data_IF_143131953504
#
_entry.id   IF_143131953504
#
_cell.length_a   1.000
_cell.length_b   1.000
_cell.length_c   1.000
_cell.angle_alpha   90.00
_cell.angle_beta   90.00
_cell.angle_gamma   90.00
#
_symmetry.space_group_name_H-M   'P 1'
#
loop_
_entity.id
_entity.type
_entity.pdbx_description
1 polymer ?
#
# COMPACT_ATOMS: atom_id res chain seq x y z
N UNK A 1 17.95 -19.41 8.41
CA UNK A 1 17.30 -18.13 8.18
C UNK A 1 15.99 -18.91 8.67
N UNK A 2 15.81 -18.72 9.56
CA UNK A 2 14.16 -18.79 10.33
C UNK A 2 13.48 -18.16 9.85
N UNK A 3 12.03 -18.03 8.79
CA UNK A 3 11.32 -17.61 8.61
C UNK A 3 11.04 -16.72 7.35
N UNK A 4 12.25 -17.38 6.73
CA UNK A 4 12.49 -16.32 5.01
C UNK A 4 12.98 -17.82 4.13
N UNK A 5 12.28 -18.01 2.88
CA UNK A 5 12.04 -19.03 2.08
C UNK A 5 13.53 -18.85 0.72
N UNK A 6 14.47 -19.94 0.43
CA UNK A 6 15.25 -19.51 -0.19
C UNK A 6 15.06 -18.54 -1.33
N UNK A 7 13.97 -19.10 -1.89
CA UNK A 7 13.67 -17.73 -2.96
C UNK A 7 13.40 -16.36 -2.75
N UNK A 8 13.14 -16.09 -1.67
CA UNK A 8 12.86 -14.64 -1.15
C UNK A 8 13.91 -14.23 -1.08
N UNK A 9 15.36 -14.84 -0.46
CA UNK A 9 16.91 -14.20 -0.09
C UNK A 9 17.18 -14.32 -1.82
N UNK A 10 17.13 -15.88 -2.61
CA UNK A 10 17.83 -15.61 -3.96
C UNK A 10 17.46 -13.71 -4.85
N UNK A 11 16.03 -13.47 -4.33
CA UNK A 11 15.81 -12.05 -4.77
C UNK A 11 16.19 -11.35 -4.23
N UNK A 12 16.94 -10.91 -3.15
CA UNK A 12 17.78 -9.91 -2.84
C UNK A 12 18.97 -9.80 -3.49
N UNK A 13 19.52 -11.49 -3.57
CA UNK A 13 20.94 -11.74 -4.23
C UNK A 13 20.76 -11.25 -5.61
N UNK A 14 19.89 -11.46 -6.11
CA UNK A 14 19.39 -11.05 -7.73
C UNK A 14 19.82 -9.66 -7.50
N UNK A 15 19.05 -8.52 -6.84
CA UNK A 15 19.94 -7.02 -7.36
C UNK A 15 21.39 -6.98 -7.04
N UNK A 16 22.35 -7.79 -6.18
CA UNK A 16 23.93 -7.44 -5.75
C UNK A 16 24.51 -8.69 -6.82
N UNK A 17 23.98 -9.59 -7.48
CA UNK A 17 24.50 -10.17 -8.52
C UNK A 17 24.00 -10.43 -9.66
N UNK A 18 23.26 -9.45 -10.62
CA UNK A 18 22.49 -9.78 -11.56
C UNK A 18 23.03 -10.95 -12.45
N UNK A 19 22.53 -11.94 -12.51
CA UNK A 19 22.69 -13.34 -13.84
C UNK A 19 23.03 -12.55 -15.22
N UNK A 20 21.85 -11.25 -15.50
CA UNK A 20 21.51 -10.72 -16.26
C UNK A 20 21.71 -9.18 -16.65
N UNK A 21 22.71 -8.27 -16.71
CA UNK A 21 22.63 -7.39 -16.36
C UNK A 21 21.55 -6.19 -17.29
N UNK A 22 21.10 -7.01 -18.19
CA UNK A 22 19.66 -6.43 -19.60
C UNK A 22 18.49 -6.70 -18.81
N UNK A 23 18.40 -7.67 -17.48
CA UNK A 23 16.78 -8.31 -17.46
C UNK A 23 17.38 -7.98 -15.70
N UNK A 24 16.44 -7.09 -15.21
CA UNK A 24 16.44 -6.70 -14.02
C UNK A 24 15.33 -8.18 -13.47
N UNK A 25 16.12 -8.81 -12.48
CA UNK A 25 14.91 -9.45 -11.37
C UNK A 25 15.23 -8.66 -10.41
N UNK A 26 14.26 -7.99 -9.46
CA UNK A 26 12.66 -8.53 -9.44
C UNK A 26 11.66 -7.66 -10.75
N UNK A 27 11.01 -8.63 -10.93
CA UNK A 27 9.79 -7.68 -11.63
C UNK A 27 8.08 -7.67 -11.62
N UNK A 28 8.35 -8.48 -10.49
CA UNK A 28 6.65 -8.39 -9.94
C UNK A 28 6.45 -7.93 -8.61
N UNK A 29 5.04 -8.01 -8.35
CA UNK A 29 4.65 -7.08 -7.37
C UNK A 29 5.19 -8.35 -6.26
N UNK A 30 4.78 -9.02 -6.18
CA UNK A 30 5.38 -10.25 -5.56
C UNK A 30 6.52 -10.44 -5.30
N UNK A 31 7.21 -10.74 -6.22
CA UNK A 31 8.86 -10.54 -5.75
C UNK A 31 9.60 -9.04 -5.18
N UNK A 32 9.13 -8.02 -5.16
CA UNK A 32 9.36 -7.14 -4.57
C UNK A 32 8.67 -7.52 -3.21
N UNK A 33 7.86 -7.81 -3.18
CA UNK A 33 7.09 -7.74 -1.55
C UNK A 33 8.30 -8.61 -0.50
N UNK A 34 8.69 -9.95 -1.98
CA UNK A 34 9.47 -10.71 -0.96
C UNK A 34 10.91 -9.82 -0.62
N UNK A 35 11.56 -8.97 -1.07
CA UNK A 35 12.39 -8.30 -1.35
C UNK A 35 12.51 -7.19 -0.13
N UNK A 36 11.47 -6.76 0.10
CA UNK A 36 11.01 -5.80 1.16
C UNK A 36 10.83 -6.72 2.59
N UNK A 37 10.16 -8.00 2.35
CA UNK A 37 9.84 -8.89 3.49
C UNK A 37 11.57 -9.08 4.11
N UNK A 38 12.16 -9.74 3.17
CA UNK A 38 13.67 -9.76 4.11
C UNK A 38 14.52 -9.22 4.02
N UNK A 39 14.66 -7.74 3.39
CA UNK A 39 15.24 -6.30 3.79
C UNK A 39 14.45 -5.77 4.75
N UNK A 40 13.90 -6.18 5.61
CA UNK A 40 12.51 -5.49 6.86
C UNK A 40 13.36 -6.25 7.81
N UNK A 41 13.13 -8.05 8.10
CA UNK A 41 13.89 -8.70 8.26
C UNK A 41 15.66 -8.76 9.09
N UNK A 42 16.13 -8.35 7.78
CA UNK A 42 17.56 -8.27 7.85
C UNK A 42 18.26 -7.30 8.18
N UNK A 43 17.21 -6.11 8.30
CA UNK A 43 16.90 -4.73 8.76
C UNK A 43 18.25 -3.79 7.26
N UNK A 44 18.20 -4.14 6.26
CA UNK A 44 18.99 -4.16 4.93
C UNK A 44 18.46 -2.46 4.69
N UNK A 45 18.72 -1.54 5.25
CA UNK A 45 17.92 -0.45 4.80
C UNK A 45 17.89 0.15 3.54
N UNK A 46 18.88 0.32 2.58
CA UNK A 46 18.89 0.73 1.31
C UNK A 46 18.29 -0.50 0.33
N UNK A 47 18.54 -1.58 0.70
CA UNK A 47 17.13 -2.49 0.03
C UNK A 47 16.00 -2.61 0.03
N UNK A 48 15.52 -2.35 1.74
CA UNK A 48 13.78 -1.72 1.86
C UNK A 48 13.74 -0.85 1.09
N UNK A 49 14.94 0.91 1.03
CA UNK A 49 14.02 1.65 0.42
C UNK A 49 13.86 2.00 -1.04
N UNK A 50 15.13 0.96 -1.49
CA UNK A 50 14.54 0.35 -3.22
C UNK A 50 13.09 0.00 -3.19
N UNK A 51 13.11 -1.46 -2.52
CA UNK A 51 11.83 -2.03 -2.29
C UNK A 51 11.00 -0.73 -2.33
N UNK A 52 10.70 -0.32 -1.36
CA UNK A 52 9.53 0.74 -1.11
C UNK A 52 9.16 1.27 -2.43
N UNK A 53 10.49 2.10 -3.00
CA UNK A 53 10.24 3.02 -4.57
C UNK A 53 9.26 2.05 -5.01
N UNK A 54 10.12 0.55 -5.33
CA UNK A 54 9.62 0.08 -6.69
C UNK A 54 7.68 -0.41 -6.65
N UNK A 55 8.07 -0.90 -4.89
CA UNK A 55 5.84 -1.10 -4.70
C UNK A 55 5.52 0.07 -4.54
N UNK A 56 5.75 1.14 -4.40
CA UNK A 56 4.88 2.80 -4.89
C UNK A 56 4.26 2.47 -5.86
N UNK A 57 5.02 2.24 -7.35
CA UNK A 57 4.59 2.16 -8.35
C UNK A 57 3.61 1.04 -8.94
N UNK A 58 3.83 -0.38 -8.23
CA UNK A 58 3.22 -1.24 -8.93
C UNK A 58 1.62 -1.85 -7.67
N UNK A 59 1.70 -0.44 -6.58
CA UNK A 59 0.55 -1.58 -5.59
C UNK A 59 -0.52 -0.41 -6.00
N UNK A 60 -1.47 -1.00 -5.55
CA UNK A 60 -2.78 -0.47 -5.10
C UNK A 60 -3.57 0.84 -4.16
N UNK A 61 -4.03 0.98 -3.87
CA UNK A 61 -4.11 1.56 -2.30
C UNK A 61 -4.39 1.01 -0.79
N UNK A 62 -4.84 -0.35 -1.32
CA UNK A 62 -5.30 -1.42 -0.87
C UNK A 62 -4.41 -2.21 -0.16
N UNK A 63 -3.45 -2.42 -1.47
CA UNK A 63 -2.38 -2.79 -0.94
C UNK A 63 -0.94 -2.08 -0.19
N UNK A 64 -1.03 -1.37 -0.47
CA UNK A 64 -0.16 -0.27 0.14
C UNK A 64 -0.62 -0.04 1.75
N UNK A 65 -1.59 0.27 2.06
CA UNK A 65 -2.31 0.05 3.65
C UNK A 65 -2.07 -1.65 4.12
N UNK A 66 -2.16 -2.86 3.64
CA UNK A 66 -1.17 -4.23 4.48
C UNK A 66 0.29 -3.95 4.14
N UNK A 67 1.06 -3.77 3.15
CA UNK A 67 1.98 -3.54 3.42
C UNK A 67 2.97 -2.73 4.06
N UNK A 68 1.98 -1.27 4.69
CA UNK A 68 2.68 -0.21 5.26
C UNK A 68 2.45 -0.82 6.48
N UNK A 69 0.60 -1.47 6.47
CA UNK A 69 0.97 -2.03 8.10
C UNK A 69 1.81 -2.79 8.62
N UNK A 70 2.17 -4.18 7.66
CA UNK A 70 3.04 -5.00 7.65
C UNK A 70 4.75 -4.79 8.21
N UNK A 71 4.89 -3.50 7.18
CA UNK A 71 6.36 -3.21 7.33
C UNK A 71 6.79 -1.92 7.86
N UNK A 72 5.87 -1.20 8.20
CA UNK A 72 5.72 0.16 9.10
C UNK A 72 6.32 1.19 7.94
N UNK A 73 5.59 0.97 6.99
CA UNK A 73 5.83 2.16 5.51
C UNK A 73 4.60 3.49 5.83
N UNK A 74 4.67 4.14 6.69
CA UNK A 74 4.14 5.26 7.53
C UNK A 74 3.75 5.98 5.96
N UNK A 75 4.39 6.22 5.43
CA UNK A 75 4.27 7.53 4.38
C UNK A 75 3.28 6.91 3.27
N UNK A 76 2.97 6.08 3.22
CA UNK A 76 1.88 5.18 2.58
C UNK A 76 0.75 5.46 2.89
N UNK A 77 0.51 5.51 4.17
CA UNK A 77 -1.05 5.55 4.64
C UNK A 77 -1.69 6.41 4.56
N UNK A 78 -1.50 7.56 5.17
CA UNK A 78 -2.15 8.73 4.33
C UNK A 78 -2.96 8.74 2.85
N UNK A 79 -1.63 8.69 1.77
CA UNK A 79 -1.85 8.77 0.55
C UNK A 79 -3.11 7.70 0.38
N UNK A 80 -2.95 6.38 0.70
CA UNK A 80 -3.95 5.12 0.45
C UNK A 80 -5.47 5.28 1.25
N UNK A 81 -5.03 5.59 2.47
CA UNK A 81 -6.87 6.05 3.19
C UNK A 81 -7.49 7.15 2.36
N UNK A 82 -6.07 8.48 1.89
CA UNK A 82 -7.07 9.29 1.18
C UNK A 82 -7.63 9.16 -0.15
N UNK A 83 -6.97 8.06 -1.00
CA UNK A 83 -7.22 7.85 -2.29
C UNK A 83 -8.45 7.08 -2.14
N UNK A 84 -8.89 5.99 -1.05
CA UNK A 84 -9.86 5.33 -0.87
C UNK A 84 -11.12 5.86 -0.71
N UNK A 85 -10.48 6.89 0.41
CA UNK A 85 -11.88 7.40 0.61
C UNK A 85 -12.97 8.59 -0.15
N UNK A 86 -11.74 9.45 -0.86
CA UNK A 86 -12.24 10.39 -2.42
C UNK A 86 -12.88 9.58 -3.58
N UNK A 87 -12.28 7.92 -3.25
CA UNK A 87 -13.35 7.46 -4.48
C UNK A 87 -14.96 7.08 -4.32
N UNK A 88 -15.55 7.29 -5.77
CA UNK A 88 -17.17 7.02 -5.34
C UNK A 88 -17.57 5.60 -5.29
N UNK A 89 -16.74 4.79 -5.65
CA UNK A 89 -16.92 3.71 -5.60
C UNK A 89 -16.46 2.84 -4.05
N UNK A 90 -17.44 2.22 -3.17
CA UNK A 90 -17.31 1.69 -1.85
C UNK A 90 -15.89 0.48 -2.45
N UNK A 91 -15.35 0.07 -0.76
CA UNK A 91 -14.07 -1.01 -0.61
C UNK A 91 -14.81 -2.04 -1.42
N UNK A 92 -14.31 -3.01 -2.39
CA UNK A 92 -14.61 -4.33 -2.59
C UNK A 92 -14.43 -5.01 -1.14
N UNK A 93 -14.59 -6.86 -1.24
CA UNK A 93 -14.67 -7.39 -0.24
C UNK A 93 -13.12 -7.81 -0.44
N UNK A 94 -11.81 -7.39 -1.27
CA UNK A 94 -10.96 -7.57 -1.04
C UNK A 94 -10.56 -6.72 -0.19
N UNK A 95 -9.92 -5.88 -1.38
CA UNK A 95 -10.05 -4.13 -0.57
C UNK A 95 -10.11 -4.42 1.20
N UNK A 96 -11.29 -4.39 1.64
CA UNK A 96 -11.90 -4.64 2.90
C UNK A 96 -11.03 -6.05 3.66
N UNK A 97 -10.33 -6.75 2.82
CA UNK A 97 -9.76 -7.85 3.44
C UNK A 97 -8.30 -7.33 3.61
N UNK A 98 -7.66 -6.50 2.88
CA UNK A 98 -6.27 -5.86 2.87
C UNK A 98 -5.68 -4.76 3.76
N UNK A 99 -7.04 -3.73 4.13
CA UNK A 99 -7.52 -2.89 5.04
C UNK A 99 -7.86 -3.51 6.00
N UNK A 100 -8.56 -4.28 6.35
CA UNK A 100 -8.47 -4.56 7.70
C UNK A 100 -9.81 -4.21 8.11
N UNK A 101 -10.66 -4.57 9.42
CA UNK A 101 -11.51 -4.13 9.82
C UNK A 101 -11.91 -2.34 10.18
N UNK A 102 -10.73 -2.33 11.06
CA UNK A 102 -10.65 -0.79 11.78
C UNK A 102 -9.85 0.09 10.68
N UNK A 103 -9.35 0.01 9.23
CA UNK A 103 -9.24 1.17 8.19
C UNK A 103 -10.05 0.89 7.80
N UNK A 104 -11.18 0.07 7.24
CA UNK A 104 -12.43 0.00 6.47
C UNK A 104 -13.57 0.77 7.21
N UNK A 105 -13.73 1.01 8.30
CA UNK A 105 -14.82 1.52 9.66
C UNK A 105 -14.14 2.85 9.40
N UNK A 106 -13.37 3.21 9.41
CA UNK A 106 -12.40 4.59 8.99
C UNK A 106 -12.99 5.55 7.62
N UNK A 107 -12.14 4.55 6.65
CA UNK A 107 -13.07 4.97 5.01
C UNK A 107 -14.34 5.30 5.35
N UNK A 108 -15.00 4.62 5.83
CA UNK A 108 -16.71 4.87 5.74
C UNK A 108 -16.86 5.63 6.55
N UNK A 109 -16.56 5.96 7.70
CA UNK A 109 -16.69 6.95 8.12
C UNK A 109 -16.77 8.37 7.69
N UNK A 110 -14.77 8.70 6.90
CA UNK A 110 -14.80 9.41 5.86
C UNK A 110 -15.53 9.94 5.06
N UNK A 111 -15.78 9.00 4.24
CA UNK A 111 -17.09 8.70 3.69
C UNK A 111 -18.23 9.51 3.77
N UNK A 112 -18.66 9.41 4.75
CA UNK A 112 -20.08 9.81 5.24
C UNK A 112 -19.89 10.88 5.74
N UNK A 113 -18.28 11.37 6.11
CA UNK A 113 -18.40 12.97 6.63
C UNK A 113 -18.14 14.01 5.54
N UNK A 114 -17.88 13.56 4.59
CA UNK A 114 -17.64 14.24 2.82
C UNK A 114 -19.03 14.73 2.45
N UNK A 115 -19.62 13.39 2.13
CA UNK A 115 -21.37 13.39 2.16
C UNK A 115 -21.87 14.36 3.03
N UNK A 116 -22.14 14.20 4.08
CA UNK A 116 -22.85 15.39 5.17
C UNK A 116 -22.34 16.71 5.07
N UNK A 117 -21.20 16.91 4.67
CA UNK A 117 -20.53 18.02 4.44
C UNK A 117 -20.85 18.67 3.33
N UNK A 118 -20.71 17.89 1.96
CA UNK A 118 -21.82 18.27 0.91
C UNK A 118 -23.39 19.07 0.65
N UNK A 119 -24.10 17.64 1.43
CA UNK A 119 -25.50 18.46 1.85
C UNK A 119 -25.64 19.28 2.58
N UNK A 120 -25.02 19.54 3.52
CA UNK A 120 -25.15 21.28 4.43
C UNK A 120 -24.92 22.15 3.41
N UNK A 121 -23.79 22.12 2.78
CA UNK A 121 -23.28 22.93 1.77
C UNK A 121 -24.63 23.51 0.84
N UNK A 122 -25.00 22.61 0.24
CA UNK A 122 -26.43 22.48 -0.80
C UNK A 122 -27.57 22.88 0.02
N UNK A 123 -27.95 22.79 1.00
CA UNK A 123 -28.78 23.04 1.58
C UNK A 123 -28.57 24.26 2.45
N UNK A 124 -27.67 25.16 2.79
CA UNK A 124 -27.39 26.33 2.58
C UNK A 124 -27.64 27.23 1.48
N UNK A 125 -26.79 26.86 0.26
CA UNK A 125 -27.21 27.53 -0.45
C UNK A 125 -28.41 27.15 -1.46
N UNK A 126 -29.53 26.43 -1.46
CA UNK A 126 -30.87 26.49 -1.59
C UNK A 126 -31.84 27.20 -0.89
N UNK A 127 -31.30 27.95 0.52
CA UNK A 127 -32.09 28.18 1.45
C UNK A 127 -31.92 30.11 1.44
N UNK A 128 -31.28 30.21 0.73
CA UNK A 128 -30.83 31.92 0.28
C UNK A 128 -31.27 32.70 -1.29
N UNK A 129 -31.62 31.32 -2.05
CA UNK A 129 -32.28 31.33 -3.08
C UNK A 129 -33.61 31.55 -3.00
#
# INVERSE_FOLDING_TARGET
LYGIEPHQFELVLSLFYPKNILEHEPQSLADWSSVLHVAHSYSMGQIRTLAISKLESLTSAAEKIELANKYDVKDWLVSAYLELSLRLEGLSVDEGSKVGHRGATMIANMKQQVVEGIKRFVEFETMYE
#
